data_IF_220367072424
#
_entry.id   IF_220367072424
#
_cell.length_a   1.000
_cell.length_b   1.000
_cell.length_c   1.000
_cell.angle_alpha   90.00
_cell.angle_beta   90.00
_cell.angle_gamma   90.00
#
_symmetry.space_group_name_H-M   'P 1'
#
loop_
_entity.id
_entity.type
_entity.pdbx_description
1 polymer ?
#
# COMPACT_ATOMS: atom_id res chain seq x y z
N UNK A 1 -28.33 -18.49 8.03
CA UNK A 1 -28.97 -17.58 9.23
C UNK A 1 -29.53 -16.58 8.91
N UNK A 2 -30.36 -15.42 8.96
CA UNK A 2 -31.64 -14.31 8.31
C UNK A 2 -30.09 -13.12 7.91
N UNK A 3 -29.38 -12.87 8.85
CA UNK A 3 -28.67 -12.05 9.03
C UNK A 3 -27.15 -11.97 7.44
N UNK A 4 -27.58 -13.03 7.20
CA UNK A 4 -26.19 -13.73 5.75
C UNK A 4 -26.98 -14.11 4.31
N UNK A 5 -26.67 -13.28 3.45
CA UNK A 5 -27.54 -13.92 2.27
C UNK A 5 -26.43 -14.10 1.23
N UNK A 6 -26.30 -15.14 0.51
CA UNK A 6 -25.21 -15.30 -0.28
C UNK A 6 -26.31 -15.31 -1.75
N UNK A 7 -25.72 -14.63 -2.34
CA UNK A 7 -25.94 -14.86 -4.31
C UNK A 7 -24.87 -15.44 -4.81
N UNK A 8 -25.59 -16.69 -5.32
CA UNK A 8 -24.64 -17.11 -6.50
C UNK A 8 -24.45 -16.52 -7.69
N UNK A 9 -23.54 -15.63 -8.44
CA UNK A 9 -23.41 -15.24 -9.78
C UNK A 9 -23.28 -15.78 -10.89
N UNK A 10 -23.27 -15.61 -11.95
CA UNK A 10 -23.21 -16.01 -13.42
C UNK A 10 -21.94 -17.24 -13.35
N UNK A 11 -21.57 -18.47 -13.74
CA UNK A 11 -20.90 -19.63 -14.36
C UNK A 11 -19.93 -18.74 -15.44
N UNK A 12 -19.16 -18.36 -15.28
CA UNK A 12 -18.10 -18.37 -16.51
C UNK A 12 -17.58 -19.33 -17.77
N UNK A 13 -17.28 -19.12 -18.74
CA UNK A 13 -16.50 -19.87 -19.53
C UNK A 13 -15.57 -21.28 -18.90
N UNK A 14 -14.82 -20.50 -18.15
CA UNK A 14 -13.65 -21.00 -17.10
C UNK A 14 -14.42 -22.01 -16.18
N UNK A 15 -15.43 -22.09 -16.02
CA UNK A 15 -16.61 -22.40 -14.55
C UNK A 15 -16.41 -22.38 -13.81
N UNK A 16 -15.92 -20.83 -13.48
CA UNK A 16 -15.68 -19.75 -12.17
C UNK A 16 -16.95 -18.75 -11.98
N UNK A 17 -17.88 -19.06 -10.64
CA UNK A 17 -18.69 -17.97 -10.25
C UNK A 17 -18.25 -17.67 -9.35
N UNK A 18 -19.18 -15.99 -8.94
CA UNK A 18 -18.67 -15.26 -7.67
C UNK A 18 -19.96 -15.51 -7.00
N UNK A 19 -19.80 -16.01 -5.72
CA UNK A 19 -20.67 -16.03 -4.58
C UNK A 19 -20.85 -14.49 -4.09
N UNK A 20 -21.40 -13.94 -4.00
CA UNK A 20 -21.73 -12.43 -3.10
C UNK A 20 -22.22 -12.36 -1.64
N UNK A 21 -21.78 -12.43 -0.90
CA UNK A 21 -22.20 -12.59 0.72
C UNK A 21 -22.43 -11.15 1.21
N UNK A 22 -24.01 -10.71 1.44
CA UNK A 22 -24.19 -9.54 2.42
C UNK A 22 -24.80 -10.26 3.62
N UNK A 23 -24.04 -9.27 4.64
CA UNK A 23 -24.53 -9.63 6.05
C UNK A 23 -25.03 -8.58 6.48
N UNK A 24 -26.35 -8.41 7.16
CA UNK A 24 -27.05 -7.26 7.98
C UNK A 24 -26.22 -6.92 8.88
N UNK A 25 -25.99 -5.57 9.56
CA UNK A 25 -25.35 -4.89 10.93
C UNK A 25 -25.74 -6.09 11.80
N UNK A 26 -24.89 -6.46 12.77
CA UNK A 26 -25.06 -6.76 13.77
C UNK A 26 -25.41 -6.19 14.70
N UNK A 27 -26.40 -6.01 15.46
CA UNK A 27 -27.73 -5.48 16.39
C UNK A 27 -27.06 -5.40 18.06
N UNK A 28 -26.19 -6.80 17.96
CA UNK A 28 -25.64 -6.88 19.08
C UNK A 28 -23.99 -6.54 20.03
N UNK A 29 -24.05 -6.71 20.96
CA UNK A 29 -22.72 -6.26 21.76
C UNK A 29 -21.60 -7.54 21.62
N UNK A 30 -22.13 -8.66 20.91
CA UNK A 30 -21.22 -9.66 21.31
C UNK A 30 -21.09 -10.04 19.60
N UNK A 31 -19.73 -10.36 19.50
CA UNK A 31 -19.59 -11.09 17.87
C UNK A 31 -20.67 -12.30 17.36
N UNK A 32 -21.01 -12.54 16.19
CA UNK A 32 -21.97 -13.57 16.25
C UNK A 32 -21.08 -14.35 14.63
N UNK A 33 -21.29 -15.37 14.20
CA UNK A 33 -21.16 -16.74 13.24
C UNK A 33 -21.87 -17.21 12.20
N UNK A 34 -21.44 -17.65 11.49
CA UNK A 34 -22.48 -18.62 11.26
C UNK A 34 -21.43 -19.23 9.69
N UNK A 35 -21.84 -20.45 9.35
CA UNK A 35 -21.33 -21.16 7.57
C UNK A 35 -21.94 -21.18 6.92
N UNK A 36 -21.64 -20.88 5.93
CA UNK A 36 -21.76 -20.55 4.32
C UNK A 36 -22.22 -22.43 3.69
N UNK A 37 -22.59 -22.94 3.61
CA UNK A 37 -22.23 -24.22 2.55
C UNK A 37 -21.97 -24.14 1.02
N UNK A 38 -21.07 -24.40 0.36
CA UNK A 38 -20.57 -24.38 -1.16
C UNK A 38 -21.15 -25.81 -1.55
N UNK A 39 -22.11 -25.85 -2.32
CA UNK A 39 -22.18 -27.48 -2.76
C UNK A 39 -21.97 -27.14 -4.09
N UNK A 40 -20.87 -28.02 -5.17
CA UNK A 40 -20.85 -28.52 -6.13
C UNK A 40 -20.46 -30.11 -6.83
N UNK A 41 -21.72 -30.47 -6.85
CA UNK A 41 -21.86 -32.16 -7.46
C UNK A 41 -22.24 -32.64 -6.22
N UNK A 42 -21.62 -33.52 -5.83
CA UNK A 42 -21.07 -34.64 -4.33
C UNK A 42 -20.66 -34.19 -3.48
N UNK A 43 -19.46 -32.70 -4.00
CA UNK A 43 -18.95 -31.97 -2.89
C UNK A 43 -19.58 -30.88 -2.69
N UNK A 44 -18.87 -30.91 -0.68
CA UNK A 44 -19.73 -29.46 0.06
C UNK A 44 -18.10 -29.27 0.72
N UNK A 45 -18.03 -27.88 0.34
CA UNK A 45 -17.32 -26.99 1.53
C UNK A 45 -18.30 -25.62 2.43
N UNK A 46 -17.27 -25.37 3.42
CA UNK A 46 -17.73 -24.57 4.25
C UNK A 46 -16.94 -23.07 4.42
N UNK A 47 -17.69 -22.34 4.36
CA UNK A 47 -17.02 -20.80 4.28
C UNK A 47 -17.58 -20.20 5.79
N UNK A 48 -16.48 -20.21 6.97
CA UNK A 48 -16.78 -19.60 7.98
C UNK A 48 -17.12 -17.76 8.10
N UNK A 49 -18.74 -17.33 8.07
CA UNK A 49 -18.47 -15.88 8.35
C UNK A 49 -18.72 -15.48 9.67
N UNK A 50 -17.84 -14.81 10.08
CA UNK A 50 -17.79 -13.89 11.73
C UNK A 50 -17.85 -12.50 11.30
N UNK A 51 -18.75 -11.47 12.36
CA UNK A 51 -19.15 -10.30 12.40
C UNK A 51 -18.93 -9.98 13.66
N UNK A 52 -18.16 -9.15 14.03
CA UNK A 52 -18.09 -8.36 15.11
C UNK A 52 -19.19 -7.77 15.77
N UNK A 53 -19.48 -7.81 17.33
CA UNK A 53 -20.09 -6.81 17.98
C UNK A 53 -20.77 -5.74 17.19
N UNK A 54 -21.49 -5.46 17.02
CA UNK A 54 -22.26 -4.24 16.80
C UNK A 54 -21.85 -2.99 17.93
N UNK A 55 -21.51 -1.53 17.41
CA UNK A 55 -21.04 -0.17 17.93
C UNK A 55 -22.37 0.08 19.07
N UNK A 56 -22.13 0.60 20.40
CA UNK A 56 -22.75 0.63 21.04
C UNK A 56 -22.42 2.08 20.32
N UNK A 57 -24.64 2.95 20.91
CA UNK A 57 -24.77 4.17 20.46
C UNK A 57 -23.85 5.18 21.20
N UNK A 58 -22.99 5.62 20.65
CA UNK A 58 -21.62 6.85 21.05
C UNK A 58 -20.24 6.51 21.63
N UNK A 59 -19.89 6.49 20.99
CA UNK A 59 -17.97 6.26 22.05
C UNK A 59 -17.02 6.51 20.46
N UNK A 60 -16.26 7.61 20.22
CA UNK A 60 -15.01 6.95 19.30
C UNK A 60 -14.19 6.07 19.96
N UNK A 61 -13.74 5.43 18.98
CA UNK A 61 -12.53 3.99 19.46
C UNK A 61 -12.15 3.16 18.34
N UNK A 62 -10.49 3.09 18.71
CA UNK A 62 -9.91 3.02 17.66
C UNK A 62 -9.95 1.35 17.22
N UNK A 63 -10.06 0.47 16.35
CA UNK A 63 -10.55 -1.22 15.39
C UNK A 63 -9.01 -1.48 15.85
N UNK A 64 -9.02 -2.47 16.28
CA UNK A 64 -7.96 -3.97 16.66
C UNK A 64 -8.45 -5.37 15.84
N UNK A 65 -8.57 -5.64 14.51
CA UNK A 65 -9.50 -6.94 14.46
C UNK A 65 -9.67 -7.22 12.75
N UNK A 66 -8.30 -8.08 12.84
CA UNK A 66 -8.04 -8.61 10.96
C UNK A 66 -9.20 -8.97 11.03
N UNK A 67 -10.29 -8.81 10.32
CA UNK A 67 -10.79 -9.43 9.22
C UNK A 67 -11.25 -8.19 8.15
N UNK A 68 -10.76 -8.65 6.94
CA UNK A 68 -10.68 -7.42 6.03
C UNK A 68 -12.56 -7.29 5.51
N UNK A 69 -12.42 -6.71 5.83
CA UNK A 69 -14.35 -5.73 6.24
C UNK A 69 -13.98 -4.84 5.20
N UNK A 70 -13.98 -4.70 3.52
CA UNK A 70 -13.78 -4.10 3.12
C UNK A 70 -15.25 -2.81 3.05
N UNK A 71 -14.99 -1.55 3.63
CA UNK A 71 -15.76 -0.68 3.93
C UNK A 71 -16.35 -0.24 2.51
N UNK A 72 -17.86 -0.55 3.08
CA UNK A 72 -18.83 -0.05 1.51
C UNK A 72 -18.44 1.36 1.44
N UNK A 73 -18.42 1.86 0.56
CA UNK A 73 -18.25 3.30 0.01
C UNK A 73 -19.44 4.28 0.66
N UNK A 74 -18.98 4.91 1.52
CA UNK A 74 -19.37 5.80 2.29
C UNK A 74 -19.53 6.75 1.82
N UNK A 75 -18.78 6.90 0.42
CA UNK A 75 -18.41 8.90 0.14
C UNK A 75 -17.57 8.98 1.39
N UNK A 76 -16.77 8.76 2.00
CA UNK A 76 -15.53 8.85 2.93
C UNK A 76 -14.41 9.29 2.00
N UNK A 77 -13.26 10.07 2.41
CA UNK A 77 -12.37 10.91 1.57
C UNK A 77 -11.78 9.96 0.84
N UNK A 78 -11.43 8.80 1.52
CA UNK A 78 -10.88 7.66 0.86
C UNK A 78 -11.48 7.06 -0.35
N UNK A 79 -12.52 6.62 -0.58
CA UNK A 79 -13.30 6.48 -1.51
C UNK A 79 -13.57 7.76 -2.76
N UNK A 80 -13.64 8.66 -2.65
CA UNK A 80 -13.75 10.04 -3.45
C UNK A 80 -12.36 9.88 -3.62
N UNK A 81 -11.32 9.53 -2.74
CA UNK A 81 -9.47 9.56 -3.35
C UNK A 81 -9.13 8.65 -4.62
N UNK A 82 -9.97 7.28 -4.35
CA UNK A 82 -10.03 6.38 -4.60
C UNK A 82 -10.86 5.88 -6.71
N UNK A 83 -11.85 7.08 -6.14
CA UNK A 83 -12.75 7.25 -7.75
C UNK A 83 -11.55 8.27 -8.51
N UNK A 84 -10.82 9.29 -7.68
CA UNK A 84 -10.33 10.51 -8.51
C UNK A 84 -9.12 9.35 -9.13
N UNK A 85 -8.49 8.78 -8.63
CA UNK A 85 -7.18 8.06 -9.16
C UNK A 85 -7.65 7.99 -10.68
N UNK A 86 -8.90 7.11 -11.19
CA UNK A 86 -8.89 6.77 -12.55
C UNK A 86 -7.70 5.96 -13.09
N UNK A 87 -7.33 6.46 -14.42
CA UNK A 87 -5.98 5.44 -15.16
C UNK A 87 -4.64 6.47 -14.69
N UNK A 88 -4.12 4.99 -14.27
CA UNK A 88 -2.72 5.22 -13.60
C UNK A 88 -1.62 4.92 -14.66
N UNK A 89 -0.55 5.78 -14.39
CA UNK A 89 0.85 5.47 -14.98
C UNK A 89 1.42 5.35 -13.84
N UNK A 90 2.36 4.07 -13.69
CA UNK A 90 3.72 3.82 -13.12
C UNK A 90 4.91 4.55 -13.52
N UNK A 91 5.62 5.46 -12.89
CA UNK A 91 6.74 6.03 -13.43
C UNK A 91 8.13 5.49 -13.13
N UNK A 92 7.68 4.08 -13.25
CA UNK A 92 9.10 3.30 -13.17
C UNK A 92 10.43 3.19 -13.88
N UNK A 93 11.55 2.95 -13.13
CA UNK A 93 13.03 2.92 -13.88
C UNK A 93 13.40 4.55 -13.60
N UNK A 94 12.96 5.41 -13.06
CA UNK A 94 13.76 6.78 -12.13
C UNK A 94 13.92 6.33 -11.22
N UNK A 95 13.48 6.82 -9.80
CA UNK A 95 13.68 7.26 -8.74
C UNK A 95 13.83 5.55 -7.64
N UNK A 96 12.90 4.76 -8.75
CA UNK A 96 13.13 3.49 -8.18
C UNK A 96 14.45 2.57 -8.78
N UNK A 97 15.03 2.99 -9.35
CA UNK A 97 16.41 2.72 -10.38
C UNK A 97 17.62 2.68 -9.36
N UNK A 98 18.44 1.46 -9.14
CA UNK A 98 19.68 1.76 -8.49
C UNK A 98 20.75 1.29 -8.58
N UNK A 99 22.19 1.49 -8.19
CA UNK A 99 23.49 0.62 -9.15
C UNK A 99 24.03 0.90 -7.34
N UNK A 100 24.72 -0.19 -7.14
CA UNK A 100 25.77 -0.27 -6.04
C UNK A 100 25.24 0.13 -4.84
N UNK A 101 23.93 -0.20 -4.46
CA UNK A 101 23.44 0.28 -3.30
C UNK A 101 22.58 2.09 -2.61
N UNK A 102 23.09 2.52 -4.34
CA UNK A 102 22.54 4.11 -4.29
C UNK A 102 21.70 4.17 -5.39
N UNK A 103 20.54 4.82 -4.97
CA UNK A 103 19.31 4.89 -5.98
C UNK A 103 19.95 6.39 -7.07
N UNK A 104 19.19 6.39 -8.35
CA UNK A 104 19.61 7.45 -9.08
C UNK A 104 18.75 7.56 -10.27
N UNK A 105 18.22 8.51 -10.59
CA UNK A 105 16.82 8.75 -11.60
C UNK A 105 17.17 8.19 -12.89
N UNK A 106 18.32 8.36 -13.31
CA UNK A 106 19.36 7.71 -14.49
C UNK A 106 19.79 6.09 -15.27
N UNK A 107 19.66 5.91 -13.78
CA UNK A 107 20.49 4.07 -13.89
C UNK A 107 20.22 3.47 -14.58
N UNK A 108 19.09 3.36 -14.96
CA UNK A 108 18.58 2.39 -15.43
C UNK A 108 18.25 2.51 -17.30
N UNK A 109 18.44 3.88 -17.66
CA UNK A 109 18.61 4.24 -18.95
C UNK A 109 17.52 4.97 -19.25
N UNK A 110 16.93 5.36 -18.91
CA UNK A 110 15.91 6.23 -18.61
C UNK A 110 16.26 7.60 -18.36
N UNK A 111 16.07 8.79 -19.09
CA UNK A 111 16.32 9.99 -19.19
C UNK A 111 15.55 10.91 -17.63
N UNK A 112 16.05 12.11 -17.19
CA UNK A 112 15.47 12.69 -16.46
C UNK A 112 14.02 12.90 -16.55
N UNK A 113 13.12 12.91 -15.52
CA UNK A 113 11.84 13.15 -15.56
C UNK A 113 11.43 14.90 -15.83
N UNK A 114 10.69 15.38 -16.41
CA UNK A 114 10.55 16.71 -17.05
C UNK A 114 8.83 17.38 -16.94
N UNK A 115 8.53 18.57 -16.89
CA UNK A 115 7.17 18.44 -16.53
C UNK A 115 6.42 18.45 -17.77
N UNK A 116 7.37 18.46 -19.31
CA UNK A 116 6.96 17.89 -20.81
C UNK A 116 6.63 16.21 -20.22
N UNK A 117 7.31 15.27 -19.67
CA UNK A 117 6.66 13.72 -19.15
C UNK A 117 5.38 14.33 -18.89
N UNK A 118 5.13 14.97 -17.87
CA UNK A 118 3.97 14.75 -17.03
C UNK A 118 2.53 15.52 -18.26
N UNK A 119 3.15 16.36 -18.54
CA UNK A 119 1.83 16.41 -19.42
C UNK A 119 1.34 15.48 -20.85
N UNK A 120 2.64 15.04 -21.57
CA UNK A 120 2.45 14.11 -22.48
C UNK A 120 1.45 12.62 -22.07
N UNK A 121 2.09 12.25 -20.83
CA UNK A 121 1.24 11.24 -19.92
C UNK A 121 -0.67 11.74 -19.76
N UNK A 122 -0.68 13.11 -18.68
CA UNK A 122 -1.85 14.03 -18.81
C UNK A 122 -2.59 13.32 -19.95
N UNK A 123 -2.24 14.04 -21.09
CA UNK A 123 -2.58 14.04 -22.76
C UNK A 123 -2.75 12.75 -23.12
N UNK A 124 -2.54 12.21 -22.83
CA UNK A 124 -2.39 10.25 -23.16
C UNK A 124 -3.82 10.15 -22.34
N UNK A 125 -4.39 10.59 -21.42
CA UNK A 125 -6.23 10.43 -20.42
C UNK A 125 -5.29 9.62 -19.01
N UNK A 126 -4.10 9.96 -19.04
CA UNK A 126 -3.26 8.99 -17.32
C UNK A 126 -4.72 10.24 -16.11
N UNK A 127 -4.67 10.06 -15.70
CA UNK A 127 -4.97 11.22 -14.04
C UNK A 127 -4.52 10.87 -12.80
N UNK A 128 -3.47 9.61 -12.59
CA UNK A 128 -2.52 9.36 -11.71
C UNK A 128 -1.31 9.00 -12.29
N UNK A 129 -0.42 8.94 -11.51
CA UNK A 129 0.93 8.72 -11.63
C UNK A 129 1.03 8.06 -10.00
N UNK A 130 2.09 7.07 -10.05
CA UNK A 130 2.69 6.49 -9.28
C UNK A 130 4.23 6.32 -9.51
N UNK A 131 4.94 7.21 -8.56
CA UNK A 131 6.61 7.52 -8.90
C UNK A 131 7.16 6.97 -7.41
N UNK A 132 7.55 5.68 -8.00
CA UNK A 132 8.29 4.92 -7.23
C UNK A 132 9.76 5.47 -7.11
N UNK A 133 9.94 5.27 -5.63
CA UNK A 133 11.13 5.89 -4.62
C UNK A 133 12.14 4.92 -4.22
N UNK A 134 13.04 4.74 -4.00
CA UNK A 134 14.25 4.10 -3.57
C UNK A 134 14.81 5.09 -3.14
N UNK A 135 15.37 5.05 -1.36
CA UNK A 135 16.00 5.88 -0.73
C UNK A 135 17.27 5.31 -0.47
N UNK A 136 17.30 4.40 -0.80
CA UNK A 136 18.73 3.58 -0.53
C UNK A 136 20.00 4.60 -0.94
N UNK A 137 21.16 4.51 -0.31
CA UNK A 137 21.90 5.59 -0.44
C UNK A 137 21.88 6.92 -0.33
N UNK A 138 20.64 7.60 0.54
CA UNK A 138 20.46 8.89 0.72
C UNK A 138 19.81 8.66 1.75
N UNK A 139 20.20 8.51 3.06
CA UNK A 139 20.29 8.46 4.06
C UNK A 139 21.32 8.20 4.91
N UNK A 140 21.14 9.01 6.03
CA UNK A 140 22.15 9.34 6.86
C UNK A 140 22.29 8.01 7.85
N UNK A 141 23.06 7.85 9.03
CA UNK A 141 23.33 7.25 10.10
C UNK A 141 22.44 7.60 11.06
N UNK A 142 22.19 6.66 12.04
CA UNK A 142 21.60 6.90 13.47
C UNK A 142 22.07 7.68 13.99
N UNK A 143 21.57 8.85 14.31
CA UNK A 143 19.77 8.24 14.71
C UNK A 143 19.03 9.15 14.18
N UNK A 144 19.48 10.30 13.45
CA UNK A 144 18.53 11.10 12.58
C UNK A 144 18.03 10.37 11.44
N UNK A 145 18.74 9.60 10.70
CA UNK A 145 18.40 8.90 9.83
C UNK A 145 18.40 9.72 8.45
N UNK A 146 19.07 11.09 8.51
CA UNK A 146 18.58 12.22 7.42
C UNK A 146 18.69 11.72 5.58
N UNK A 147 17.65 12.07 5.43
CA UNK A 147 17.60 11.76 4.13
C UNK A 147 18.54 13.16 3.07
N UNK A 148 19.06 13.31 2.36
CA UNK A 148 19.81 13.73 1.57
C UNK A 148 18.54 14.60 1.20
N UNK A 149 19.06 16.17 1.10
CA UNK A 149 18.71 16.95 0.58
C UNK A 149 18.35 17.42 -0.40
N UNK A 150 19.25 17.21 -1.62
CA UNK A 150 19.23 17.24 -2.87
C UNK A 150 18.02 16.20 -3.71
N UNK A 151 18.10 14.88 -2.85
CA UNK A 151 17.20 13.56 -3.11
C UNK A 151 16.18 14.25 -3.23
N UNK A 152 15.14 14.18 -1.85
CA UNK A 152 13.90 14.64 -1.33
C UNK A 152 13.55 16.34 -2.34
N UNK A 153 14.80 17.09 -2.43
CA UNK A 153 14.10 17.84 -3.22
C UNK A 153 13.54 17.58 -5.05
N UNK A 154 14.17 16.82 -4.59
CA UNK A 154 14.15 16.10 -6.27
C UNK A 154 13.32 15.48 -6.50
N UNK A 155 12.92 14.54 -5.83
CA UNK A 155 11.26 13.74 -5.91
C UNK A 155 10.81 14.85 -5.35
N UNK A 156 10.62 15.84 -4.89
CA UNK A 156 9.56 16.79 -4.65
C UNK A 156 9.43 17.78 -5.84
N UNK A 157 10.34 18.17 -6.58
CA UNK A 157 10.24 18.91 -7.73
C UNK A 157 9.61 18.07 -8.76
N UNK A 158 9.73 16.55 -8.74
CA UNK A 158 8.87 15.77 -10.10
C UNK A 158 7.31 15.80 -9.62
N UNK A 159 7.22 15.40 -8.13
CA UNK A 159 5.95 15.20 -7.63
C UNK A 159 5.27 16.94 -7.70
N UNK A 160 5.65 18.13 -7.57
CA UNK A 160 5.54 19.60 -8.62
C UNK A 160 4.68 19.37 -9.47
N UNK A 161 5.82 18.10 -10.90
CA UNK A 161 5.61 18.21 -11.92
C UNK A 161 3.79 17.62 -12.46
N UNK A 162 3.46 16.47 -11.57
CA UNK A 162 2.41 15.61 -11.07
C UNK A 162 1.25 16.91 -11.11
N UNK A 163 1.53 17.44 -10.16
CA UNK A 163 0.34 18.76 -9.64
C UNK A 163 0.36 19.87 -10.71
N UNK A 164 1.42 20.56 -11.34
CA UNK A 164 0.91 21.28 -12.12
C UNK A 164 0.42 20.68 -13.60
N UNK A 165 0.64 19.37 -14.03
CA UNK A 165 -0.04 18.62 -15.09
C UNK A 165 -1.94 18.47 -14.23
N UNK A 166 -2.12 18.69 -13.18
CA UNK A 166 -3.20 18.38 -12.74
C UNK A 166 -3.63 16.87 -12.64
N UNK A 167 -3.04 16.02 -11.93
CA UNK A 167 -2.85 14.50 -11.48
C UNK A 167 -2.60 14.07 -10.42
N UNK A 168 -3.06 12.86 -9.87
CA UNK A 168 -2.55 12.99 -8.56
C UNK A 168 -1.89 12.24 -8.74
N UNK A 169 -0.87 12.17 -7.48
CA UNK A 169 0.55 11.19 -7.08
C UNK A 169 0.67 10.64 -6.35
N UNK A 170 1.02 9.51 -6.13
CA UNK A 170 1.44 8.47 -5.25
C UNK A 170 3.28 8.39 -5.42
N UNK A 171 3.69 8.46 -4.01
CA UNK A 171 5.24 8.29 -3.60
C UNK A 171 5.43 7.04 -2.55
N UNK A 172 6.25 6.07 -2.73
CA UNK A 172 6.28 5.50 -1.56
C UNK A 172 8.09 4.97 -1.19
N UNK A 173 7.98 3.97 -0.48
CA UNK A 173 9.35 3.17 -0.36
C UNK A 173 9.54 2.18 -1.32
N UNK A 174 10.33 1.82 -2.45
CA UNK A 174 10.40 0.83 -3.27
C UNK A 174 10.90 -0.02 -2.75
N UNK A 175 12.50 -0.04 -3.31
CA UNK A 175 13.45 -0.94 -3.33
C UNK A 175 14.83 -0.78 -2.21
N UNK A 176 13.96 -0.39 -1.01
CA UNK A 176 14.71 -0.28 0.08
C UNK A 176 14.35 -1.95 1.47
N UNK A 177 14.15 -2.86 0.65
CA UNK A 177 13.51 -4.00 1.23
C UNK A 177 14.88 -5.25 2.20
N UNK A 178 15.07 -5.70 2.43
CA UNK A 178 16.13 -6.68 2.51
C UNK A 178 17.03 -7.44 1.49
N UNK A 179 16.10 -7.45 0.11
CA UNK A 179 17.69 -7.81 -0.49
C UNK A 179 18.23 -6.57 -1.39
N UNK A 180 17.97 -5.47 -0.53
CA UNK A 180 18.86 -3.96 -1.16
C UNK A 180 20.40 -4.44 -0.46
N UNK A 181 20.52 -4.88 0.63
CA UNK A 181 21.78 -5.10 1.68
C UNK A 181 21.99 -3.75 2.48
N UNK A 182 20.83 -2.50 2.21
CA UNK A 182 21.75 -1.51 2.70
C UNK A 182 20.65 -1.00 4.00
N UNK A 183 19.08 -1.17 3.65
CA UNK A 183 18.37 -0.42 4.51
C UNK A 183 17.25 -1.17 5.59
N UNK A 184 16.48 -1.47 4.74
CA UNK A 184 15.41 -2.63 5.83
C UNK A 184 16.28 -4.22 5.79
N UNK A 185 16.55 -4.36 6.62
CA UNK A 185 16.69 -5.92 6.89
C UNK A 185 15.56 -6.55 7.97
N UNK A 186 14.35 -6.58 6.96
CA UNK A 186 12.88 -7.02 7.91
C UNK A 186 13.66 -8.58 8.04
N UNK A 187 14.53 -9.47 7.37
CA UNK A 187 14.15 -11.01 7.55
C UNK A 187 15.28 -11.25 9.08
N UNK A 188 16.10 -10.38 9.14
CA UNK A 188 16.74 -10.37 10.78
C UNK A 188 15.97 -9.77 11.60
N UNK A 189 15.51 -8.88 12.09
CA UNK A 189 14.40 -8.19 12.36
C UNK A 189 13.31 -8.96 13.07
N UNK A 190 12.85 -10.50 11.87
CA UNK A 190 11.75 -10.90 12.28
C UNK A 190 12.10 -12.26 13.16
N UNK A 191 12.89 -12.06 14.32
CA UNK A 191 14.35 -12.76 14.68
C UNK A 191 14.73 -12.24 15.68
N UNK A 192 15.33 -10.88 15.43
CA UNK A 192 15.85 -10.05 16.34
C UNK A 192 15.16 -9.09 16.83
N UNK A 193 14.64 -8.93 18.21
CA UNK A 193 14.25 -7.17 18.45
C UNK A 193 14.87 -6.31 18.77
N UNK A 194 15.95 -6.06 18.58
CA UNK A 194 16.86 -5.09 18.44
C UNK A 194 16.87 -4.58 16.94
N UNK A 195 16.90 -5.25 16.38
CA UNK A 195 17.19 -4.97 15.01
C UNK A 195 15.62 -4.37 14.51
N UNK A 196 14.64 -5.51 14.84
CA UNK A 196 13.38 -4.79 14.76
C UNK A 196 12.84 -3.06 15.17
N UNK A 197 13.25 -3.00 16.62
CA UNK A 197 13.60 -1.93 16.73
C UNK A 197 14.25 -0.64 16.13
N UNK A 198 15.27 -0.89 15.56
CA UNK A 198 16.00 -0.05 14.89
C UNK A 198 15.51 0.45 13.58
N UNK A 199 14.89 -1.23 13.07
CA UNK A 199 14.06 -0.39 11.58
C UNK A 199 12.86 0.51 11.93
N UNK A 200 12.25 0.28 12.72
CA UNK A 200 11.09 1.36 13.24
C UNK A 200 11.48 2.88 13.61
N UNK A 201 12.35 2.55 14.14
CA UNK A 201 12.98 4.00 14.28
C UNK A 201 13.09 4.65 13.03
N UNK A 202 14.11 4.02 12.09
CA UNK A 202 14.43 4.49 10.29
C UNK A 202 13.27 4.59 9.86
N UNK A 203 12.26 3.81 9.43
CA UNK A 203 11.05 3.98 8.88
C UNK A 203 9.81 5.11 9.77
N UNK A 204 10.03 5.39 10.69
CA UNK A 204 9.68 6.63 11.14
C UNK A 204 9.75 7.67 11.32
N UNK A 205 11.75 7.79 10.92
CA UNK A 205 12.44 9.23 11.15
C UNK A 205 12.21 9.59 9.26
N UNK A 206 12.47 8.47 8.43
CA UNK A 206 12.47 9.07 6.92
C UNK A 206 10.79 9.50 7.07
N UNK A 207 9.80 8.40 7.18
CA UNK A 207 8.24 9.07 6.91
C UNK A 207 7.97 10.10 7.69
N UNK A 208 8.79 10.82 8.40
CA UNK A 208 8.57 12.12 9.14
C UNK A 208 9.09 13.45 8.16
N UNK A 209 10.31 13.28 7.95
CA UNK A 209 11.19 13.73 6.80
C UNK A 209 10.10 13.69 5.67
N UNK A 210 9.79 13.08 4.89
CA UNK A 210 8.98 12.75 3.70
C UNK A 210 7.73 13.69 3.81
N UNK A 211 6.73 13.22 4.82
CA UNK A 211 5.49 13.87 5.14
C UNK A 211 5.80 15.18 5.55
N UNK A 212 6.64 16.14 6.70
CA UNK A 212 7.18 17.24 6.39
C UNK A 212 7.45 18.41 5.39
N UNK A 213 7.83 17.54 4.13
CA UNK A 213 8.77 18.15 3.07
C UNK A 213 7.41 17.99 2.25
N UNK A 214 6.34 17.39 2.71
CA UNK A 214 4.82 17.59 2.00
C UNK A 214 3.64 17.98 2.29
N UNK A 215 3.79 18.30 3.74
CA UNK A 215 2.51 18.86 4.82
C UNK A 215 2.08 19.85 4.02
N UNK A 216 2.38 20.62 3.18
CA UNK A 216 1.47 21.69 2.88
C UNK A 216 0.85 21.01 1.22
N UNK A 217 1.34 20.26 0.42
CA UNK A 217 0.49 19.81 -0.77
C UNK A 217 -0.64 19.18 -0.06
N UNK A 218 -1.45 19.31 -0.93
CA UNK A 218 -3.03 18.70 -1.01
C UNK A 218 -3.22 17.34 -0.92
N UNK A 219 -4.71 17.00 -1.50
CA UNK A 219 -4.78 15.67 -1.06
C UNK A 219 -5.03 15.31 -2.48
N UNK A 220 -4.05 15.46 -3.63
CA UNK A 220 -3.61 15.04 -4.95
C UNK A 220 -2.77 13.67 -4.53
N UNK A 221 -1.80 14.21 -3.73
CA UNK A 221 -0.70 13.25 -3.17
C UNK A 221 -1.04 12.47 -2.07
N UNK A 222 -0.35 11.10 -2.21
CA UNK A 222 -0.34 9.77 -1.79
C UNK A 222 0.25 8.80 -1.10
N UNK A 223 0.64 8.82 0.30
CA UNK A 223 1.75 8.31 0.37
C UNK A 223 1.38 7.12 0.48
N UNK A 224 2.06 5.50 -0.48
CA UNK A 224 2.27 4.61 -0.17
C UNK A 224 3.12 4.03 0.50
N UNK A 225 3.36 3.12 1.85
CA UNK A 225 3.61 3.02 2.99
C UNK A 225 5.09 2.03 2.08
N UNK A 226 4.73 1.03 1.49
CA UNK A 226 6.05 -0.10 0.54
C UNK A 226 5.35 0.06 -0.22
N UNK A 227 6.32 -0.63 -1.28
CA UNK A 227 6.46 -1.52 -2.33
C UNK A 227 6.59 -2.73 -1.77
N UNK A 228 7.32 -3.60 -2.67
CA UNK A 228 7.14 -5.36 -2.56
C UNK A 228 8.34 -5.55 -1.31
N UNK A 229 7.78 -5.17 0.13
CA UNK A 229 8.83 -5.36 1.27
C UNK A 229 8.98 -7.24 1.79
N UNK A 230 10.13 -7.34 1.31
CA UNK A 230 9.87 -9.37 1.35
C UNK A 230 11.45 -9.55 2.12
N UNK A 231 11.43 -10.94 2.99
CA UNK A 231 11.95 -11.31 3.33
C UNK A 231 13.60 -12.06 2.76
N UNK A 232 14.07 -11.37 1.67
CA UNK A 232 14.91 -12.12 0.67
C UNK A 232 14.44 -13.35 -0.39
N UNK A 233 13.42 -13.70 0.08
CA UNK A 233 12.76 -15.13 -0.94
C UNK A 233 11.73 -14.70 -1.71
N UNK A 234 11.60 -14.37 -3.02
CA UNK A 234 11.11 -14.39 -4.28
C UNK A 234 9.75 -15.41 -4.55
N UNK A 235 9.94 -15.99 -3.37
CA UNK A 235 8.64 -17.01 -3.65
C UNK A 235 7.63 -16.15 -3.05
N UNK A 236 6.25 -15.95 -4.07
CA UNK A 236 5.09 -15.67 -3.20
C UNK A 236 4.65 -17.04 -2.54
N UNK A 237 4.90 -16.60 -1.52
CA UNK A 237 3.89 -17.87 -0.29
C UNK A 237 4.60 -18.38 0.48
N UNK A 238 5.93 -18.72 0.29
CA UNK A 238 6.61 -19.58 1.07
C UNK A 238 7.47 -18.56 1.62
N UNK A 239 7.92 -17.59 2.36
CA UNK A 239 7.98 -16.36 3.15
C UNK A 239 6.62 -15.85 3.70
N UNK A 240 6.01 -16.64 4.65
CA UNK A 240 5.04 -15.93 5.17
C UNK A 240 5.45 -15.43 6.73
N UNK A 241 6.47 -15.87 7.54
CA UNK A 241 7.10 -15.51 8.90
C UNK A 241 8.09 -14.53 8.88
N UNK A 242 7.99 -13.67 7.75
CA UNK A 242 8.49 -12.24 7.47
C UNK A 242 7.83 -11.25 8.86
N UNK A 243 9.28 -10.59 9.12
CA UNK A 243 9.16 -9.49 10.04
C UNK A 243 7.94 -8.45 9.50
N UNK A 244 8.16 -8.77 8.16
CA UNK A 244 7.01 -7.15 7.43
C UNK A 244 5.74 -7.57 7.73
N UNK A 245 5.18 -8.48 8.66
CA UNK A 245 4.20 -7.99 9.04
C UNK A 245 4.11 -7.16 10.08
N UNK A 246 4.95 -6.94 10.80
CA UNK A 246 5.08 -5.97 12.11
C UNK A 246 4.95 -4.04 11.80
N UNK A 247 5.43 -4.02 10.30
CA UNK A 247 5.34 -2.80 10.34
C UNK A 247 3.99 -2.33 9.35
#
# INVERSE_FOLDING_TARGET
DAWVKPVKGPVSADYKSVVTVTAEKNPAQEERQTKISVVAGEEKMYVEVKQAAGEAAGGNGGANGSGEVVPENDGNLAWQMADRFGIGWNMGNHFDAHNNGVSGETFWGNPKATQATFDKVKAAGFTTVRIPVTWMGHIGEAPEYKIEAAWLDRVAEVVGYAEAAGMNAIINIHHDGSDSKYWLDIKTAATNPDVQAQLLEQIGAMWTQIATKFKDKGDFLVFEAFNEIHDGGWGWGANRNDGGKQY
#
